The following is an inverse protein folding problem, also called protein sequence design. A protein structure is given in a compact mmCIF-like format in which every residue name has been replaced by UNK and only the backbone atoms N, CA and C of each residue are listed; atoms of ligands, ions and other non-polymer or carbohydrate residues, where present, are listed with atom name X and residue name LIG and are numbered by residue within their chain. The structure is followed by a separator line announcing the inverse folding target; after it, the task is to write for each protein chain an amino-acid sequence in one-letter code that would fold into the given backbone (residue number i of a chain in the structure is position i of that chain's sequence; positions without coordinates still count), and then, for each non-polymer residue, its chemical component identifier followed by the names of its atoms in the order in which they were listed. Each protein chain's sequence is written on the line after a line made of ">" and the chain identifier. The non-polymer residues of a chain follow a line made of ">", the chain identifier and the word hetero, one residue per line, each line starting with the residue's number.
data_IF_045881982028
#
_entry.id   IF_045881982028
#
_cell.length_a   1.000
_cell.length_b   1.000
_cell.length_c   1.000
_cell.angle_alpha   90.00
_cell.angle_beta   90.00
_cell.angle_gamma   90.00
#
_symmetry.space_group_name_H-M   'P 1'
#
loop_
_entity.id
_entity.type
_entity.pdbx_description
1 polymer ?
#
# COMPACT_ATOMS: atom_id res chain seq x y z
N UNK A 1 -6.14 34.69 -27.50
CA UNK A 1 -6.25 35.25 -26.23
C UNK A 1 -6.77 33.25 -25.80
N UNK A 2 -7.94 32.91 -26.17
CA UNK A 2 -8.52 31.74 -25.62
C UNK A 2 -7.19 30.59 -26.20
N UNK A 3 -6.40 30.48 -27.03
CA UNK A 3 -5.18 29.19 -27.44
C UNK A 3 -4.70 29.63 -26.10
N UNK A 4 -4.26 30.38 -25.39
CA UNK A 4 -3.68 30.39 -24.02
C UNK A 4 -3.97 29.86 -23.03
N UNK A 5 -5.44 30.19 -22.69
CA UNK A 5 -6.42 29.68 -21.75
C UNK A 5 -6.77 28.00 -21.66
N UNK A 6 -6.37 27.65 -23.15
CA UNK A 6 -6.24 25.90 -23.44
C UNK A 6 -5.53 25.18 -23.29
N UNK A 7 -4.19 25.81 -23.17
CA UNK A 7 -3.01 25.30 -22.52
C UNK A 7 -2.79 25.64 -21.61
N UNK A 8 -3.48 26.20 -20.84
CA UNK A 8 -3.43 26.55 -18.87
C UNK A 8 -4.33 24.99 -18.54
N UNK A 9 -5.20 24.93 -19.51
CA UNK A 9 -6.38 23.82 -18.45
C UNK A 9 -5.67 22.49 -19.18
N UNK A 10 -5.12 22.51 -20.28
CA UNK A 10 -4.29 21.22 -20.47
C UNK A 10 -2.65 20.94 -19.53
N UNK A 11 -2.87 21.83 -19.32
CA UNK A 11 -1.66 21.96 -18.03
C UNK A 11 -1.77 21.41 -16.78
N UNK A 12 -2.56 22.36 -16.48
CA UNK A 12 -3.58 21.77 -15.05
C UNK A 12 -4.12 20.17 -14.96
N UNK A 13 -5.18 19.93 -16.00
CA UNK A 13 -5.19 18.38 -16.17
C UNK A 13 -4.22 17.51 -15.99
N UNK A 14 -2.92 17.93 -16.61
CA UNK A 14 -1.56 16.94 -16.83
C UNK A 14 -1.29 16.94 -15.33
N UNK A 15 -1.25 18.18 -14.67
CA UNK A 15 -0.16 18.56 -13.48
C UNK A 15 -1.23 17.58 -12.31
N UNK A 16 -2.68 17.56 -12.52
CA UNK A 16 -3.43 16.80 -11.79
C UNK A 16 -3.53 15.35 -11.94
N UNK A 17 -3.58 14.98 -12.96
CA UNK A 17 -3.27 13.45 -13.09
C UNK A 17 -2.18 13.01 -12.88
N UNK A 18 -0.84 13.10 -12.61
CA UNK A 18 0.50 13.29 -11.88
C UNK A 18 0.40 13.31 -10.56
N UNK A 19 -0.37 14.81 -10.05
CA UNK A 19 -0.27 14.59 -8.53
C UNK A 19 -1.10 13.47 -8.17
N UNK A 20 -1.90 13.12 -8.93
CA UNK A 20 -2.73 11.50 -8.35
C UNK A 20 -2.09 10.46 -8.29
N UNK A 21 -1.82 9.96 -9.43
CA UNK A 21 -0.50 8.83 -9.44
C UNK A 21 0.73 8.83 -7.89
N UNK A 22 1.65 10.13 -7.99
CA UNK A 22 2.42 10.04 -7.28
C UNK A 22 1.75 10.46 -5.89
N UNK A 23 0.68 10.98 -5.44
CA UNK A 23 -0.28 10.50 -3.99
C UNK A 23 -0.76 9.69 -3.74
N UNK A 24 -0.85 8.40 -5.29
CA UNK A 24 -1.37 7.03 -5.33
C UNK A 24 -0.10 6.56 -4.51
N UNK A 25 0.93 6.91 -5.28
CA UNK A 25 2.72 5.81 -4.43
C UNK A 25 2.79 6.32 -3.35
N UNK A 26 3.13 7.25 -2.85
CA UNK A 26 2.90 7.59 -1.32
C UNK A 26 1.91 7.43 -0.45
N UNK A 27 0.72 6.99 -0.60
CA UNK A 27 -0.40 5.77 -0.20
C UNK A 27 0.12 4.72 -0.17
N UNK A 28 0.67 4.11 -1.09
CA UNK A 28 0.86 2.82 -0.96
C UNK A 28 2.20 2.63 -0.43
N UNK A 29 3.16 3.42 -0.15
CA UNK A 29 4.33 2.88 0.48
C UNK A 29 3.96 3.18 1.46
N UNK A 30 2.78 4.21 2.71
CA UNK A 30 2.54 4.07 4.03
C UNK A 30 1.64 2.40 4.15
N UNK A 31 1.01 2.03 3.55
CA UNK A 31 0.56 0.62 3.69
C UNK A 31 1.05 -0.35 3.79
N UNK A 32 2.44 -0.18 2.59
CA UNK A 32 3.66 -0.92 3.02
C UNK A 32 4.45 -1.48 4.05
N UNK A 33 4.31 -0.01 4.81
CA UNK A 33 4.99 0.40 5.93
C UNK A 33 4.41 -0.05 7.09
N UNK A 34 3.22 -0.11 7.05
CA UNK A 34 2.23 -0.40 7.91
C UNK A 34 2.10 -2.29 8.39
N UNK A 35 1.95 -2.72 7.04
CA UNK A 35 2.08 -3.94 6.98
C UNK A 35 3.50 -4.66 7.35
N UNK A 36 4.47 -4.59 6.72
CA UNK A 36 5.97 -4.78 7.89
C UNK A 36 5.75 -4.34 9.34
N UNK A 37 5.40 -3.50 9.72
CA UNK A 37 4.93 -2.80 11.69
C UNK A 37 4.60 -3.95 11.49
N UNK A 38 3.29 -4.34 11.22
CA UNK A 38 2.74 -5.62 11.63
C UNK A 38 3.20 -6.74 11.99
N UNK A 39 3.59 -7.53 10.95
CA UNK A 39 4.81 -8.67 11.02
C UNK A 39 5.73 -8.37 12.65
N UNK A 40 6.59 -7.10 12.87
CA UNK A 40 7.27 -6.73 13.85
C UNK A 40 6.42 -7.24 15.12
N UNK A 41 5.27 -6.59 15.27
CA UNK A 41 4.24 -6.49 16.23
C UNK A 41 3.51 -7.86 16.56
N UNK A 42 3.35 -8.77 15.60
CA UNK A 42 2.15 -9.84 15.66
C UNK A 42 3.16 -11.27 16.15
N UNK A 43 4.33 -11.59 15.56
CA UNK A 43 4.88 -12.84 15.26
C UNK A 43 6.07 -12.89 15.42
N UNK A 44 6.16 -13.03 16.63
CA UNK A 44 8.05 -13.31 17.21
C UNK A 44 7.87 -14.70 18.04
N UNK A 45 6.17 -15.45 17.66
CA UNK A 45 6.54 -16.53 18.62
C UNK A 45 7.10 -17.76 17.99
N UNK A 46 8.14 -18.57 18.39
CA UNK A 46 8.47 -19.63 18.20
C UNK A 46 8.92 -20.27 16.55
N UNK A 47 10.30 -19.35 16.14
CA UNK A 47 11.21 -20.50 15.17
C UNK A 47 10.27 -19.70 13.95
N UNK A 48 9.28 -18.97 14.15
CA UNK A 48 9.10 -18.75 12.60
C UNK A 48 9.33 -17.20 12.34
N UNK A 49 10.25 -16.66 12.84
CA UNK A 49 11.52 -15.47 12.41
C UNK A 49 11.79 -15.44 11.08
N UNK A 50 12.32 -16.34 10.68
CA UNK A 50 12.92 -16.45 9.61
C UNK A 50 11.75 -16.00 8.41
N UNK A 51 10.90 -17.09 8.16
CA UNK A 51 9.71 -16.96 7.52
C UNK A 51 9.26 -15.35 7.69
N UNK A 52 9.17 -14.87 8.61
CA UNK A 52 8.61 -13.55 8.97
C UNK A 52 9.12 -12.77 8.02
N UNK A 53 10.53 -12.40 8.28
CA UNK A 53 11.82 -12.20 7.88
C UNK A 53 11.59 -11.75 6.57
N UNK A 54 11.72 -13.23 6.03
CA UNK A 54 11.30 -13.25 4.58
C UNK A 54 10.27 -12.78 3.85
N UNK A 55 9.02 -12.70 4.24
CA UNK A 55 8.04 -11.86 4.03
C UNK A 55 7.95 -10.57 4.10
N UNK A 56 8.66 -10.03 5.30
CA UNK A 56 8.98 -8.46 5.57
C UNK A 56 9.74 -7.91 3.95
N UNK A 57 11.01 -8.62 4.25
CA UNK A 57 11.85 -7.83 2.83
C UNK A 57 11.40 -8.63 1.66
N UNK A 58 9.84 -9.15 1.38
CA UNK A 58 9.39 -9.24 -0.23
C UNK A 58 8.36 -8.35 -0.43
N UNK A 59 8.00 -7.69 0.65
CA UNK A 59 6.74 -7.22 0.72
C UNK A 59 6.97 -5.70 0.14
N UNK A 60 6.19 -5.54 -1.18
CA UNK A 60 6.34 -4.48 -2.15
C UNK A 60 5.07 -3.74 -2.20
N UNK A 61 5.09 -2.64 -3.14
CA UNK A 61 4.35 -2.05 -3.89
C UNK A 61 4.71 -1.37 -5.52
N UNK A 62 3.49 -1.88 -6.34
CA UNK A 62 3.82 -1.88 -7.33
C UNK A 62 3.38 -0.22 -7.81
N UNK A 63 4.43 0.10 -9.12
CA UNK A 63 3.99 1.47 -9.39
C UNK A 63 3.18 2.09 -9.84
N UNK A 64 2.36 3.19 -8.98
CA UNK A 64 1.21 3.20 -9.72
C UNK A 64 0.86 2.97 -11.53
N UNK A 65 -0.35 2.35 -11.51
CA UNK A 65 -0.62 2.13 -13.42
C UNK A 65 -2.15 2.63 -13.71
N UNK A 66 -2.22 2.49 -15.10
CA UNK A 66 -3.69 2.83 -15.53
C UNK A 66 -4.46 1.95 -15.07
N UNK A 67 -5.48 2.05 -14.65
CA UNK A 67 -6.86 1.59 -14.65
C UNK A 67 -8.06 2.63 -15.16
N UNK A 68 -8.49 2.57 -16.28
CA UNK A 68 -9.74 2.56 -16.66
C UNK A 68 -9.23 4.06 -16.97
N UNK A 69 -10.26 5.42 -16.24
CA UNK A 69 -9.62 6.62 -16.18
C UNK A 69 -8.84 7.35 -15.11
N UNK A 70 -8.59 6.13 -14.09
CA UNK A 70 -7.43 6.64 -13.02
C UNK A 70 -6.53 5.72 -12.92
N UNK A 71 -5.60 5.61 -11.39
CA UNK A 71 -4.60 5.22 -11.38
C UNK A 71 -4.91 3.90 -10.07
N UNK A 72 -4.02 3.17 -10.43
CA UNK A 72 -4.42 1.69 -9.53
C UNK A 72 -3.07 1.26 -8.97
N UNK A 73 -2.77 0.87 -7.87
CA UNK A 73 -1.69 0.19 -7.18
C UNK A 73 -2.21 -0.99 -6.60
N UNK A 74 -1.06 -1.64 -5.84
CA UNK A 74 -1.12 -3.16 -5.30
C UNK A 74 0.04 -2.52 -4.44
N UNK A 75 -0.06 -3.54 -2.99
CA UNK A 75 0.94 -3.66 -2.13
C UNK A 75 0.65 -5.11 -1.75
N UNK A 76 1.63 -6.05 -1.99
CA UNK A 76 1.68 -7.36 -1.90
C UNK A 76 2.71 -7.82 -1.59
N UNK A 77 2.88 -9.35 -1.40
CA UNK A 77 4.09 -10.31 -1.69
C UNK A 77 3.82 -11.81 -2.14
N UNK A 78 4.92 -11.62 -2.88
CA UNK A 78 5.03 -12.99 -3.56
C UNK A 78 5.11 -14.42 -2.87
N UNK A 79 4.89 -14.39 -1.59
CA UNK A 79 5.15 -15.38 -0.56
C UNK A 79 4.47 -15.93 -0.18
N UNK A 80 3.99 -17.59 -0.34
CA UNK A 80 3.04 -18.11 -0.46
C UNK A 80 2.28 -18.10 1.19
N UNK A 81 3.07 -18.08 2.18
CA UNK A 81 2.85 -18.11 3.80
C UNK A 81 2.51 -17.00 4.03
N UNK A 82 2.33 -15.60 3.51
CA UNK A 82 1.87 -14.80 3.68
C UNK A 82 -0.22 -14.95 3.95
N UNK A 83 -0.71 -15.78 2.18
CA UNK A 83 -1.55 -15.90 2.31
C UNK A 83 -2.26 -17.27 2.88
N UNK A 84 -1.31 -17.82 3.56
CA UNK A 84 -1.64 -18.85 4.69
C UNK A 84 -2.20 -18.34 6.18
N UNK A 85 -1.48 -17.80 6.42
CA UNK A 85 -1.57 -16.63 7.70
C UNK A 85 -2.98 -15.72 7.71
N UNK A 86 -3.28 -15.16 6.43
CA UNK A 86 -4.41 -14.30 6.72
C UNK A 86 -5.28 -15.16 6.73
N UNK A 87 -5.76 -16.26 5.96
CA UNK A 87 -6.89 -17.05 5.62
C UNK A 87 -6.85 -18.22 6.25
N UNK A 88 -5.79 -18.44 7.56
CA UNK A 88 -5.91 -19.34 8.19
C UNK A 88 -5.40 -20.64 7.98
N UNK A 89 -4.63 -21.60 8.88
CA UNK A 89 -4.54 -22.78 8.06
C UNK A 89 -4.31 -23.38 9.52
N UNK A 90 -4.35 -25.27 9.26
CA UNK A 90 -4.76 -26.05 10.14
C UNK A 90 -3.26 -26.60 10.72
N UNK A 91 -2.86 -26.37 12.06
CA UNK A 91 -1.39 -26.67 12.11
C UNK A 91 -0.86 -28.20 12.39
N UNK A 92 -0.55 -29.03 11.47
CA UNK A 92 -0.32 -30.04 12.10
C UNK A 92 0.22 -30.66 12.89
N UNK A 93 1.01 -30.43 13.67
CA UNK A 93 1.17 -31.08 15.21
C UNK A 93 0.35 -30.57 16.21
N UNK A 94 -0.15 -29.47 16.31
CA UNK A 94 -1.24 -29.70 17.38
C UNK A 94 -2.55 -29.46 16.66
N UNK A 95 -2.90 -29.81 15.66
CA UNK A 95 -4.12 -29.55 14.88
C UNK A 95 -5.28 -28.75 15.13
N UNK A 96 -4.49 -27.76 15.46
CA UNK A 96 -5.22 -26.40 15.73
C UNK A 96 -5.91 -25.68 14.51
N UNK A 97 -6.85 -25.02 14.39
CA UNK A 97 -6.67 -23.87 13.16
C UNK A 97 -6.35 -22.53 13.98
N UNK A 98 -4.98 -22.30 12.97
CA UNK A 98 -4.59 -20.81 13.27
C UNK A 98 -4.44 -19.72 11.98
N UNK A 99 -4.92 -18.85 12.22
CA UNK A 99 -5.29 -17.93 11.28
C UNK A 99 -4.27 -16.38 12.36
N UNK A 100 -3.12 -15.24 11.49
CA UNK A 100 -2.48 -14.36 11.39
C UNK A 100 -3.14 -13.30 10.97
N UNK A 101 -4.16 -12.70 11.01
CA UNK A 101 -4.14 -11.60 10.28
C UNK A 101 -2.89 -10.19 10.35
N UNK A 102 -2.77 -10.13 9.22
CA UNK A 102 -1.85 -8.43 8.99
C UNK A 102 -2.12 -8.11 8.40
N UNK A 103 -2.60 -8.22 7.00
CA UNK A 103 -2.96 -7.66 5.67
C UNK A 103 -3.80 -6.78 6.44
N UNK A 104 -5.32 -6.95 6.72
CA UNK A 104 -6.54 -6.95 6.87
C UNK A 104 -6.19 -5.62 8.05
N UNK A 105 -5.64 -5.54 9.20
CA UNK A 105 -5.44 -4.81 10.13
C UNK A 105 -4.50 -3.89 9.66
N UNK A 106 -3.30 -3.90 9.13
CA UNK A 106 -2.50 -3.40 8.91
C UNK A 106 -3.37 -2.23 7.59
N UNK A 107 -4.34 -2.36 7.07
CA UNK A 107 -4.93 -2.00 5.64
C UNK A 107 -5.75 -0.91 7.15
N UNK A 108 -6.74 -0.93 7.66
CA UNK A 108 -7.80 -0.73 8.45
C UNK A 108 -7.27 0.61 9.16
N UNK A 109 -6.12 0.25 9.96
CA UNK A 109 -5.41 1.22 10.92
C UNK A 109 -4.56 2.20 9.97
N UNK A 110 -4.47 1.99 8.79
CA UNK A 110 -3.55 2.98 7.88
C UNK A 110 -3.87 3.96 6.83
N UNK A 111 -5.78 3.85 7.01
CA UNK A 111 -6.61 4.38 5.75
C UNK A 111 -6.69 6.03 6.22
N UNK A 112 -6.64 6.20 7.53
CA UNK A 112 -6.54 8.33 7.62
C UNK A 112 -4.83 8.36 7.24
N UNK A 113 -3.67 7.38 7.74
CA UNK A 113 -2.54 8.11 7.35
C UNK A 113 -2.34 7.87 5.42
N UNK A 114 -2.92 6.51 4.94
CA UNK A 114 -2.69 6.69 3.31
C UNK A 114 -3.51 8.18 2.81
N UNK A 115 -4.71 8.44 3.50
CA UNK A 115 -5.26 9.75 3.24
C UNK A 115 -4.66 10.80 3.28
N UNK A 116 -4.12 11.25 4.30
CA UNK A 116 -3.20 12.19 4.76
C UNK A 116 -1.51 12.28 3.43
N UNK A 117 -0.68 11.17 3.63
CA UNK A 117 0.19 10.96 2.62
C UNK A 117 -0.58 11.72 1.29
N UNK A 118 -1.55 11.00 1.00
CA UNK A 118 -1.54 10.97 -0.48
C UNK A 118 -2.31 12.70 -0.94
N UNK A 119 -3.28 13.42 0.18
CA UNK A 119 -3.75 14.74 -0.31
C UNK A 119 -2.28 15.68 0.45
N UNK A 120 -1.25 14.95 1.01
CA UNK A 120 0.06 16.57 1.47
C UNK A 120 0.67 16.12 -0.31
N UNK A 121 0.57 15.06 -0.82
CA UNK A 121 1.48 14.60 -2.27
C UNK A 121 0.79 15.58 -3.37
N UNK A 122 -0.60 15.47 -3.60
CA UNK A 122 -1.23 16.42 -4.00
C UNK A 122 -1.42 17.70 -4.07
N UNK A 123 -1.20 18.22 -2.60
CA UNK A 123 -1.31 19.94 -2.66
C UNK A 123 0.11 20.38 -2.95
N UNK A 124 0.94 19.49 -2.66
CA UNK A 124 2.45 20.10 -2.98
C UNK A 124 2.74 20.18 -4.17
N UNK A 125 1.79 19.80 -4.70
CA UNK A 125 1.81 19.66 -6.76
C UNK A 125 1.63 20.05 -7.45
N UNK A 126 0.15 20.26 -6.58
CA UNK A 126 -0.77 21.55 -7.49
C UNK A 126 -0.56 22.86 -6.96
N UNK A 127 0.39 22.89 -6.45
CA UNK A 127 0.72 24.24 -6.34
C UNK A 127 0.38 24.91 -5.08
N UNK A 128 -0.51 24.43 -4.22
CA UNK A 128 -1.24 24.99 -2.84
C UNK A 128 -0.16 25.09 -1.60
N UNK A 129 1.01 25.80 -2.19
CA UNK A 129 2.06 26.05 -1.21
C UNK A 129 1.75 27.62 -0.46
#
# INVERSE_FOLDING_TARGET
>A
MSVSVVDNRRQAVARADNAGMLGLAAAANVLRNAVVKQFGSSYYKGGRFRSTLFVKQRTYYLTPYRAGDGWETQVGTPVIQALYWELGHQNLFTRKHERVQIWEPAALSSIGAMRAAYARVVARLMGAA
#
